data_IF_709202390801
#
_entry.id   IF_709202390801
#
_cell.length_a   1.000
_cell.length_b   1.000
_cell.length_c   1.000
_cell.angle_alpha   90.00
_cell.angle_beta   90.00
_cell.angle_gamma   90.00
#
_symmetry.space_group_name_H-M   'P 1'
#
loop_
_entity.id
_entity.type
_entity.pdbx_description
1 polymer ?
#
# COMPACT_ATOMS: atom_id res chain seq x y z
N UNK A 1 -19.66 -5.75 8.38
CA UNK A 1 -19.09 -5.65 7.47
C UNK A 1 -18.04 -5.74 7.28
N UNK A 2 -17.30 -6.46 6.38
CA UNK A 2 -15.83 -7.18 6.91
C UNK A 2 -14.76 -6.29 5.36
N UNK A 3 -14.36 -4.84 5.52
CA UNK A 3 -14.52 -4.17 4.25
C UNK A 3 -12.91 -4.75 4.29
N UNK A 4 -11.88 -4.84 5.12
CA UNK A 4 -10.34 -5.15 5.38
C UNK A 4 -10.21 -6.75 4.11
N UNK A 5 -11.00 -7.59 4.47
CA UNK A 5 -11.47 -8.37 3.77
C UNK A 5 -11.74 -8.66 2.30
N UNK A 6 -13.19 -7.66 1.82
CA UNK A 6 -13.03 -7.24 0.72
C UNK A 6 -11.71 -6.86 -0.21
N UNK A 7 -11.10 -5.80 0.81
CA UNK A 7 -10.04 -5.26 0.21
C UNK A 7 -9.09 -5.94 -0.34
N UNK A 8 -8.59 -7.47 0.98
CA UNK A 8 -7.86 -8.13 0.59
C UNK A 8 -8.17 -9.13 -0.45
N UNK A 9 -9.12 -9.71 -0.91
CA UNK A 9 -9.77 -10.29 -2.21
C UNK A 9 -9.78 -9.55 -3.29
N UNK A 10 -10.01 -8.17 -3.22
CA UNK A 10 -9.86 -7.75 -4.62
C UNK A 10 -8.15 -7.82 -4.99
N UNK A 11 -7.50 -7.02 -4.04
CA UNK A 11 -5.74 -7.33 -4.13
C UNK A 11 -4.95 -8.44 -4.82
N UNK A 12 -5.84 -9.86 -4.32
CA UNK A 12 -5.30 -10.70 -4.87
C UNK A 12 -6.02 -11.37 -5.94
N UNK A 13 -7.41 -10.95 -6.27
CA UNK A 13 -8.13 -11.64 -7.43
C UNK A 13 -7.62 -10.67 -8.75
N UNK A 14 -7.68 -9.57 -8.63
CA UNK A 14 -7.63 -8.56 -9.46
C UNK A 14 -6.02 -8.73 -10.48
N UNK A 15 -6.41 -8.13 -11.67
CA UNK A 15 -4.26 -7.99 -12.08
C UNK A 15 -3.71 -6.95 -11.66
N UNK A 16 -2.42 -6.89 -11.51
CA UNK A 16 -1.73 -5.80 -10.67
C UNK A 16 -1.59 -4.84 -11.33
N UNK A 17 -1.66 -4.84 -12.95
CA UNK A 17 -1.96 -3.58 -13.96
C UNK A 17 -3.02 -2.62 -13.42
N UNK A 18 -3.95 -3.72 -13.24
CA UNK A 18 -5.32 -3.00 -12.71
C UNK A 18 -5.13 -1.95 -11.14
N UNK A 19 -4.97 -2.46 -10.51
CA UNK A 19 -4.27 -2.22 -8.97
C UNK A 19 -3.37 -0.94 -9.23
N UNK A 20 -1.97 -1.26 -9.90
CA UNK A 20 -1.36 0.36 -10.10
C UNK A 20 -2.03 1.00 -10.68
N UNK A 21 -2.52 1.10 -11.68
CA UNK A 21 -3.82 2.56 -12.59
C UNK A 21 -4.09 2.84 -11.53
N UNK A 22 -4.40 2.27 -10.24
CA UNK A 22 -5.59 2.85 -9.41
C UNK A 22 -4.83 3.00 -7.56
N UNK A 23 -3.59 2.73 -7.58
CA UNK A 23 -2.45 2.81 -6.55
C UNK A 23 -3.10 3.98 -5.56
N UNK A 24 -3.28 5.32 -6.12
CA UNK A 24 -3.41 6.52 -4.66
C UNK A 24 -4.59 5.77 -4.40
N UNK A 25 -5.85 5.11 -4.92
CA UNK A 25 -7.24 4.98 -4.65
C UNK A 25 -7.09 4.27 -3.63
N UNK A 26 -6.46 3.30 -3.70
CA UNK A 26 -6.29 2.43 -2.95
C UNK A 26 -5.96 2.48 -1.67
N UNK A 27 -4.50 3.14 -1.50
CA UNK A 27 -4.19 3.96 -0.43
C UNK A 27 -5.33 4.70 0.14
N UNK A 28 -5.48 5.53 -0.26
CA UNK A 28 -7.09 6.41 0.19
C UNK A 28 -7.61 6.01 0.94
N UNK A 29 -8.50 4.58 0.34
CA UNK A 29 -9.34 3.49 0.93
C UNK A 29 -8.55 2.71 2.30
N UNK A 30 -7.76 2.10 2.18
CA UNK A 30 -6.91 1.76 3.38
C UNK A 30 -6.37 2.69 4.42
N UNK A 31 -6.52 3.98 3.74
CA UNK A 31 -6.71 4.91 5.13
C UNK A 31 -7.77 4.63 5.92
N UNK A 32 -9.20 4.70 5.44
CA UNK A 32 -10.27 5.28 5.70
C UNK A 32 -10.87 3.12 6.88
N UNK A 33 -9.90 1.89 6.67
CA UNK A 33 -10.76 0.91 6.86
C UNK A 33 -9.95 0.85 8.89
N UNK A 34 -10.65 1.05 9.68
CA UNK A 34 -10.60 0.73 11.08
C UNK A 34 -11.05 -0.68 11.33
N UNK A 35 -10.64 -1.82 11.10
CA UNK A 35 -11.09 -3.09 11.75
C UNK A 35 -9.97 -3.58 12.47
N UNK A 36 -10.86 -4.02 13.61
CA UNK A 36 -10.52 -5.14 14.65
C UNK A 36 -10.00 -6.62 14.13
N UNK A 37 -8.65 -6.96 14.18
CA UNK A 37 -8.52 -8.36 13.73
C UNK A 37 -8.01 -8.61 12.53
N UNK A 38 -7.63 -7.86 11.50
CA UNK A 38 -6.98 -7.75 10.24
C UNK A 38 -6.45 -5.89 10.12
N UNK A 39 -5.15 -6.27 10.16
CA UNK A 39 -4.49 -4.93 10.21
C UNK A 39 -4.27 -3.98 9.04
N UNK A 40 -4.66 -2.67 9.51
CA UNK A 40 -4.37 -2.17 8.22
C UNK A 40 -2.85 -2.03 7.05
N UNK A 41 -2.02 -2.41 8.44
CA UNK A 41 -0.69 -2.07 8.09
C UNK A 41 -0.77 -3.67 7.15
N UNK A 42 -1.01 -4.58 7.33
CA UNK A 42 -0.95 -6.06 6.09
C UNK A 42 -1.56 -5.97 5.06
N UNK A 43 -2.96 -4.99 4.70
CA UNK A 43 -2.76 -4.75 3.68
C UNK A 43 -1.88 -3.43 2.98
N UNK A 44 -1.63 -2.60 3.34
CA UNK A 44 -0.85 -1.55 3.22
C UNK A 44 0.60 -2.12 2.52
N UNK A 45 1.15 -3.56 3.24
CA UNK A 45 1.95 -3.98 2.78
C UNK A 45 1.77 -4.90 1.35
N UNK A 46 0.82 -5.57 1.55
CA UNK A 46 -0.02 -6.16 0.42
C UNK A 46 -0.06 -5.08 -0.83
N UNK A 47 -0.24 -3.96 -1.24
CA UNK A 47 -0.70 -3.05 -1.71
C UNK A 47 1.16 -2.90 -2.08
N UNK A 48 1.77 -2.39 -0.91
CA UNK A 48 3.02 -1.78 -1.24
C UNK A 48 4.16 -3.02 -2.18
N UNK A 49 3.64 -4.13 -1.99
CA UNK A 49 4.73 -5.38 -3.07
C UNK A 49 3.76 -5.51 -4.20
N UNK A 50 2.97 -5.12 -4.28
CA UNK A 50 2.08 -5.36 -5.56
C UNK A 50 2.78 -4.44 -6.50
N UNK A 51 2.86 -2.84 -6.27
CA UNK A 51 3.61 -2.31 -6.50
C UNK A 51 4.71 -1.72 -6.91
N UNK A 52 5.95 -2.93 -6.08
CA UNK A 52 6.93 -3.29 -6.37
C UNK A 52 7.17 -3.86 -7.57
N UNK A 53 6.38 -5.17 -7.78
CA UNK A 53 6.12 -5.34 -9.10
C UNK A 53 5.93 -5.27 -10.14
N UNK A 54 4.58 -4.46 -9.91
CA UNK A 54 4.25 -3.85 -11.28
C UNK A 54 4.01 -1.91 -10.95
N UNK A 55 4.58 -1.40 -10.94
CA UNK A 55 4.38 0.20 -11.15
C UNK A 55 3.33 1.00 -11.62
N UNK A 56 3.07 1.96 -10.69
CA UNK A 56 2.06 2.54 -10.78
C UNK A 56 2.73 3.55 -12.12
N UNK A 57 1.49 4.08 -13.02
CA UNK A 57 2.30 5.44 -13.74
C UNK A 57 2.65 6.61 -13.36
N UNK A 58 4.56 6.88 -13.80
CA UNK A 58 5.92 7.35 -13.37
C UNK A 58 4.73 8.65 -12.43
N UNK A 59 4.09 9.89 -13.13
CA UNK A 59 2.75 10.85 -12.31
C UNK A 59 2.50 10.44 -11.00
N UNK A 60 2.04 9.26 -10.77
CA UNK A 60 1.19 8.81 -9.97
C UNK A 60 2.15 8.11 -8.65
N UNK A 61 3.29 8.23 -9.08
CA UNK A 61 4.37 7.03 -8.04
C UNK A 61 4.76 7.84 -6.89
N UNK A 62 5.00 9.46 -6.98
CA UNK A 62 5.50 10.18 -5.77
C UNK A 62 4.22 10.50 -4.82
N UNK A 63 2.68 10.67 -5.43
CA UNK A 63 1.61 10.86 -4.38
C UNK A 63 1.29 9.43 -4.24
N UNK A 64 1.31 8.34 -4.89
CA UNK A 64 1.17 6.88 -3.86
C UNK A 64 2.15 7.07 -2.92
N UNK A 65 3.69 7.46 -3.04
CA UNK A 65 4.21 7.10 -1.93
C UNK A 65 3.86 7.68 -0.50
N UNK A 66 3.40 9.37 -0.97
CA UNK A 66 3.38 10.56 -0.23
C UNK A 66 1.86 9.82 0.92
N UNK A 67 0.80 9.25 0.21
CA UNK A 67 0.01 8.63 0.78
C UNK A 67 0.36 8.02 1.70
N UNK A 68 0.94 6.61 1.21
CA UNK A 68 1.24 5.65 2.09
C UNK A 68 2.08 5.70 3.45
N UNK A 69 2.99 6.90 3.54
CA UNK A 69 3.83 7.31 4.16
C UNK A 69 3.16 7.90 5.18
N UNK A 70 2.11 9.02 4.89
CA UNK A 70 0.98 8.99 5.53
C UNK A 70 -0.16 8.61 6.72
N UNK A 71 -0.06 6.88 6.27
CA UNK A 71 -0.59 5.76 6.88
C UNK A 71 0.33 5.41 7.52
N UNK A 72 1.52 5.04 7.38
CA UNK A 72 2.89 4.56 7.98
C UNK A 72 3.01 5.48 8.97
N UNK A 73 3.55 6.48 9.10
CA UNK A 73 3.81 7.65 10.23
C UNK A 73 2.64 7.90 11.10
N UNK A 74 1.02 7.06 10.73
CA UNK A 74 0.36 7.43 12.05
C UNK A 74 0.10 5.75 12.88
N UNK A 75 0.70 5.01 12.61
CA UNK A 75 0.94 3.66 12.99
C UNK A 75 1.48 3.55 14.60
N UNK A 76 0.50 3.62 15.52
CA UNK A 76 1.15 3.55 17.15
C UNK A 76 1.59 1.92 17.41
N UNK A 77 1.21 0.93 16.79
CA UNK A 77 2.10 -0.30 16.87
C UNK A 77 3.52 -0.54 15.91
N UNK A 78 4.61 -0.57 17.06
CA UNK A 78 6.57 -0.15 16.42
C UNK A 78 6.12 -1.29 15.19
N UNK A 79 5.88 -2.80 15.63
CA UNK A 79 5.95 -3.58 14.50
C UNK A 79 5.81 -3.35 13.29
N UNK A 80 4.22 -3.10 13.74
CA UNK A 80 2.89 -2.74 12.07
C UNK A 80 3.98 -1.87 11.12
N UNK A 81 4.47 -0.57 11.93
CA UNK A 81 5.21 0.36 11.51
C UNK A 81 6.44 -0.16 10.69
N UNK A 82 7.19 -0.52 11.27
CA UNK A 82 8.76 -1.09 10.84
C UNK A 82 8.51 -2.05 9.85
N UNK A 83 7.57 -2.98 9.16
CA UNK A 83 6.96 -3.90 8.57
C UNK A 83 6.51 -3.05 7.44
N UNK A 84 5.57 -2.39 7.62
CA UNK A 84 5.27 -1.53 6.45
C UNK A 84 6.44 -0.46 6.04
N UNK A 85 7.17 -0.05 6.84
CA UNK A 85 8.40 1.37 6.03
C UNK A 85 9.19 0.68 5.47
N UNK A 86 9.28 -1.17 5.92
CA UNK A 86 10.74 -2.11 5.17
C UNK A 86 9.68 -1.87 3.86
N UNK A 87 8.73 -2.89 3.66
CA UNK A 87 8.00 -2.93 2.44
C UNK A 87 8.03 -1.40 1.32
N UNK A 88 7.52 -0.57 2.23
CA UNK A 88 7.56 0.67 1.09
C UNK A 88 8.82 1.73 0.70
N UNK A 89 10.26 1.44 1.53
CA UNK A 89 11.27 1.39 1.02
C UNK A 89 11.75 0.56 0.21
N UNK A 90 11.24 -0.67 0.07
CA UNK A 90 11.81 -1.73 -1.38
C UNK A 90 10.66 -1.15 -2.61
N UNK A 91 9.41 -0.48 -2.36
CA UNK A 91 8.99 0.25 -3.55
C UNK A 91 9.41 1.65 -3.91
N UNK A 92 9.90 2.31 -2.91
CA UNK A 92 11.04 3.79 -3.07
C UNK A 92 12.46 3.28 -3.78
N UNK A 93 13.02 2.18 -3.48
CA UNK A 93 14.30 1.85 -3.84
C UNK A 93 14.10 1.40 -5.27
N UNK A 94 13.19 0.73 -5.91
CA UNK A 94 12.76 0.00 -7.36
C UNK A 94 12.12 0.88 -7.91
N UNK A 95 11.64 2.40 -7.78
CA UNK A 95 11.16 3.01 -8.69
C UNK A 95 11.32 4.54 -8.13
N UNK A 96 12.09 5.01 -7.59
CA UNK A 96 12.76 5.97 -7.36
C UNK A 96 13.97 6.39 -7.06
N UNK A 97 15.22 4.83 -7.80
CA UNK A 97 16.56 5.08 -7.54
C UNK A 97 16.62 6.35 -8.89
N UNK A 98 18.10 6.78 -9.13
CA UNK A 98 18.78 7.50 -9.79
C UNK A 98 19.39 6.76 -10.42
N UNK A 99 18.90 6.23 -11.56
CA UNK A 99 19.84 5.79 -13.02
C UNK A 99 20.36 6.88 -13.81
#
# INVERSE_FOLDING_TARGET
>A
KHPALLMQSIMQSFRSDFIALRAVHFVEVLSTISVEGFSRGQLLRMLGSILTHTAPPSEQRGAVLNAAWRVISSMGNVEEYIQCAEMWAQYTSQHFGLR
#
